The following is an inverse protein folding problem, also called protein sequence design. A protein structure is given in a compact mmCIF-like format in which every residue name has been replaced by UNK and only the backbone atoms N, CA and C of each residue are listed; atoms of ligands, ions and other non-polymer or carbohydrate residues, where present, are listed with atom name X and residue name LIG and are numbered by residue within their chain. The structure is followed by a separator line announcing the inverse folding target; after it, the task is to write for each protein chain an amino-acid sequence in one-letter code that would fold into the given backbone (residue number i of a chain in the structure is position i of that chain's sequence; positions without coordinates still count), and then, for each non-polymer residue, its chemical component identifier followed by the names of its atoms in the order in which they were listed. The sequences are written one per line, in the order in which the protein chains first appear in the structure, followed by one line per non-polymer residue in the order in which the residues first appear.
data_IF_835445533940
#
_entry.id   IF_835445533940
#
_cell.length_a   1.000
_cell.length_b   1.000
_cell.length_c   1.000
_cell.angle_alpha   90.00
_cell.angle_beta   90.00
_cell.angle_gamma   90.00
#
_symmetry.space_group_name_H-M   'P 1'
#
loop_
_entity.id
_entity.type
_entity.pdbx_description
1 polymer ?
#
# COMPACT_ATOMS: atom_id res chain seq x y z
N UNK A 1 -15.54 -25.89 22.61
CA UNK A 1 -15.39 -24.70 22.73
C UNK A 1 -14.44 -24.19 22.26
N UNK A 2 -12.88 -24.93 22.80
CA UNK A 2 -11.73 -24.04 22.84
C UNK A 2 -11.19 -24.25 21.28
N UNK A 3 -11.44 -24.82 20.13
CA UNK A 3 -11.49 -24.59 18.73
C UNK A 3 -11.91 -23.52 17.55
N UNK A 4 -13.31 -23.27 18.21
CA UNK A 4 -13.50 -22.27 17.63
C UNK A 4 -13.48 -20.65 17.76
N UNK A 5 -12.66 -20.71 19.20
CA UNK A 5 -12.20 -19.16 19.35
C UNK A 5 -10.68 -19.33 18.26
N UNK A 6 -10.10 -20.64 18.24
CA UNK A 6 -8.87 -20.21 17.34
C UNK A 6 -9.27 -19.70 16.08
N UNK A 7 -10.04 -20.52 15.67
CA UNK A 7 -10.51 -19.99 14.37
C UNK A 7 -11.50 -18.90 13.55
N UNK A 8 -11.78 -18.36 14.84
CA UNK A 8 -12.27 -16.64 14.76
C UNK A 8 -11.06 -15.77 14.58
N UNK A 9 -10.05 -16.19 15.71
CA UNK A 9 -8.88 -15.39 15.90
C UNK A 9 -8.39 -15.39 14.17
N UNK A 10 -8.09 -16.50 14.14
CA UNK A 10 -7.50 -16.99 12.27
C UNK A 10 -8.20 -16.18 11.26
N UNK A 11 -9.34 -16.39 11.06
CA UNK A 11 -10.22 -15.06 9.84
C UNK A 11 -10.28 -14.01 10.22
N UNK A 12 -10.00 -13.37 11.44
CA UNK A 12 -9.49 -11.95 11.95
C UNK A 12 -8.14 -11.13 11.38
N UNK A 13 -7.16 -12.32 11.73
CA UNK A 13 -5.98 -12.11 11.41
C UNK A 13 -6.10 -11.72 9.56
N UNK A 14 -6.71 -13.09 8.82
CA UNK A 14 -6.68 -13.14 7.48
C UNK A 14 -7.15 -11.72 6.77
N UNK A 15 -8.66 -11.07 7.52
CA UNK A 15 -8.88 -10.34 6.91
C UNK A 15 -8.32 -8.89 7.34
N UNK A 16 -7.42 -8.73 8.00
CA UNK A 16 -7.00 -7.39 8.41
C UNK A 16 -5.99 -7.16 7.75
N UNK A 17 -5.08 -8.26 7.34
CA UNK A 17 -3.93 -7.77 6.24
C UNK A 17 -4.50 -7.75 4.92
N UNK A 18 -5.92 -8.23 4.43
CA UNK A 18 -6.24 -7.82 2.97
C UNK A 18 -7.42 -6.99 3.22
N UNK A 19 -7.64 -6.18 4.05
CA UNK A 19 -8.91 -5.43 4.14
C UNK A 19 -8.77 -3.89 4.15
N UNK A 20 -7.74 -3.85 4.95
CA UNK A 20 -6.67 -2.84 4.96
C UNK A 20 -5.90 -2.12 4.34
N UNK A 21 -5.97 -2.61 3.32
CA UNK A 21 -4.76 -2.21 2.00
C UNK A 21 -5.65 -1.79 0.55
N UNK A 22 -6.41 -2.66 -0.14
CA UNK A 22 -6.59 -2.46 -1.49
C UNK A 22 -7.47 -1.05 -1.52
N UNK A 23 -8.18 -0.26 -0.84
CA UNK A 23 -8.61 0.84 -1.13
C UNK A 23 -7.16 2.37 -0.65
N UNK A 24 -6.38 2.00 0.32
CA UNK A 24 -5.49 3.10 0.94
C UNK A 24 -4.82 2.74 -0.69
N UNK A 25 -4.28 1.72 -0.80
CA UNK A 25 -3.17 1.80 -1.90
C UNK A 25 -3.98 2.50 -3.73
N UNK A 26 -5.14 1.49 -3.75
CA UNK A 26 -6.04 2.47 -4.61
C UNK A 26 -5.61 4.29 -4.85
N UNK A 27 -6.33 4.69 -3.87
CA UNK A 27 -6.04 6.12 -3.88
C UNK A 27 -4.76 6.78 -3.69
N UNK A 28 -3.77 6.10 -3.30
CA UNK A 28 -2.55 6.41 -3.47
C UNK A 28 -1.68 6.24 -4.98
N UNK A 29 -2.30 5.31 -5.28
CA UNK A 29 -1.50 5.58 -6.94
C UNK A 29 -2.66 6.31 -7.65
N UNK A 30 -4.17 6.58 -7.56
CA UNK A 30 -4.65 7.50 -8.39
C UNK A 30 -3.88 8.93 -8.09
N UNK A 31 -4.14 8.93 -6.68
CA UNK A 31 -3.05 10.31 -6.53
C UNK A 31 -1.75 10.49 -6.95
N UNK A 32 -1.19 9.34 -7.40
CA UNK A 32 0.28 9.34 -7.69
C UNK A 32 0.02 10.06 -9.36
N UNK A 33 -0.62 9.10 -9.78
CA UNK A 33 -1.44 9.31 -11.51
C UNK A 33 -1.56 10.67 -11.80
N UNK A 34 -2.88 11.59 -11.09
CA UNK A 34 -3.02 12.13 -11.55
C UNK A 34 -2.12 13.20 -11.24
N UNK A 35 -1.16 13.52 -10.50
CA UNK A 35 0.18 14.51 -10.14
C UNK A 35 1.00 13.54 -11.21
N UNK A 36 1.35 12.86 -11.81
CA UNK A 36 2.06 11.93 -13.09
C UNK A 36 3.03 11.64 -11.84
N UNK A 37 3.11 11.99 -10.60
CA UNK A 37 4.40 11.03 -9.48
C UNK A 37 5.28 9.83 -9.63
N UNK A 38 5.73 9.33 -9.95
CA UNK A 38 6.82 7.91 -10.13
C UNK A 38 7.75 8.33 -9.12
N UNK A 39 7.58 7.50 -7.87
CA UNK A 39 8.19 6.98 -6.95
C UNK A 39 9.13 5.85 -6.53
N UNK A 40 10.55 5.19 -7.01
CA UNK A 40 10.72 3.99 -7.34
C UNK A 40 11.90 4.06 -5.89
N UNK A 41 12.29 2.79 -5.65
CA UNK A 41 13.09 2.55 -4.14
C UNK A 41 14.23 1.62 -4.65
N UNK A 42 15.48 2.31 -4.63
CA UNK A 42 17.28 1.91 -5.33
C UNK A 42 17.38 2.04 -4.32
N UNK A 43 18.42 1.09 -3.94
CA UNK A 43 19.36 0.91 -2.79
C UNK A 43 19.04 1.57 -1.59
N UNK A 44 18.22 1.24 -1.06
CA UNK A 44 17.54 1.67 0.29
C UNK A 44 16.83 3.38 0.25
N UNK A 45 17.27 4.27 -0.78
CA UNK A 45 17.11 5.48 -1.24
C UNK A 45 15.59 5.65 -1.88
N UNK A 46 14.64 6.66 -1.62
CA UNK A 46 13.53 6.64 -2.55
C UNK A 46 13.66 7.87 -2.85
N UNK A 47 13.73 7.75 -4.45
CA UNK A 47 13.76 8.56 -5.38
C UNK A 47 12.69 9.24 -6.06
N UNK A 48 12.19 10.02 -5.97
CA UNK A 48 10.56 10.66 -7.08
C UNK A 48 10.82 11.39 -7.57
N UNK A 49 10.00 11.45 -8.89
CA UNK A 49 9.97 12.25 -10.12
C UNK A 49 8.61 12.88 -10.62
N UNK A 50 8.46 14.04 -11.03
CA UNK A 50 7.33 14.62 -11.82
C UNK A 50 7.22 13.53 -13.42
N UNK A 51 6.34 14.15 -14.02
CA UNK A 51 5.37 13.67 -15.02
C UNK A 51 6.68 14.23 -16.03
N UNK A 52 7.65 14.93 -15.83
CA UNK A 52 8.40 15.87 -17.01
C UNK A 52 9.93 15.14 -16.43
N UNK A 53 10.05 14.11 -15.72
CA UNK A 53 11.35 13.71 -15.11
C UNK A 53 12.02 14.55 -14.20
N UNK A 54 11.58 15.55 -13.73
CA UNK A 54 12.16 16.08 -12.05
C UNK A 54 11.72 16.20 -11.26
N UNK A 55 12.99 15.76 -10.18
CA UNK A 55 13.10 15.11 -8.86
C UNK A 55 12.46 15.68 -8.09
N UNK A 56 11.52 15.33 -7.61
CA UNK A 56 10.72 15.89 -5.81
C UNK A 56 11.16 15.55 -4.90
N UNK A 57 11.66 16.18 -3.63
CA UNK A 57 11.89 16.09 -2.57
C UNK A 57 11.02 15.94 -1.31
#
# INVERSE_FOLDING_TARGET
MKKIFLIVILIIITVSCELFSPKEWGEYNERREERGVGCYRQYGNVHCEDKDGNRIY
#
